data_IF_729763621720
#
_entry.id   IF_729763621720
#
_cell.length_a   1.000
_cell.length_b   1.000
_cell.length_c   1.000
_cell.angle_alpha   90.00
_cell.angle_beta   90.00
_cell.angle_gamma   90.00
#
_symmetry.space_group_name_H-M   'P 1'
#
loop_
_entity.id
_entity.type
_entity.pdbx_description
1 polymer ?
#
# COMPACT_ATOMS: atom_id res chain seq x y z
N UNK A 1 21.94 45.15 -16.60
CA UNK A 1 21.06 43.76 -16.39
C UNK A 1 20.01 43.60 -15.54
N UNK A 2 18.69 43.01 -16.72
CA UNK A 2 17.72 43.25 -15.99
C UNK A 2 16.99 41.91 -15.57
N UNK A 3 17.15 41.29 -14.28
CA UNK A 3 16.83 40.55 -13.91
C UNK A 3 15.13 40.07 -14.11
N UNK A 4 15.25 39.02 -14.58
CA UNK A 4 13.69 38.08 -15.01
C UNK A 4 14.05 37.81 -13.91
N UNK A 5 12.34 37.96 -13.22
CA UNK A 5 11.94 37.50 -11.85
C UNK A 5 10.79 36.37 -12.97
N UNK A 6 11.53 35.38 -12.46
CA UNK A 6 10.88 33.69 -12.97
C UNK A 6 9.56 33.66 -11.75
N UNK A 7 8.29 34.11 -12.56
CA UNK A 7 7.42 33.86 -11.26
C UNK A 7 6.47 32.71 -12.03
N UNK A 8 6.04 31.69 -10.86
CA UNK A 8 5.88 30.19 -11.39
C UNK A 8 4.44 30.58 -11.81
N UNK A 9 4.39 29.47 -12.65
CA UNK A 9 3.12 29.58 -13.81
C UNK A 9 1.83 28.64 -12.89
N UNK A 10 1.05 29.11 -12.33
CA UNK A 10 -0.41 28.41 -12.02
C UNK A 10 -1.11 27.84 -13.38
N UNK A 11 -1.97 26.79 -12.58
CA UNK A 11 -2.67 25.31 -13.15
C UNK A 11 -3.57 26.10 -14.15
N UNK A 12 -3.86 27.71 -14.46
CA UNK A 12 -4.79 27.87 -15.54
C UNK A 12 -4.04 28.61 -16.33
N UNK A 13 -4.49 28.86 -17.91
CA UNK A 13 -3.69 29.15 -18.84
C UNK A 13 -3.97 30.81 -18.98
N UNK A 14 -3.14 31.40 -19.02
CA UNK A 14 -3.18 33.30 -19.07
C UNK A 14 -4.53 33.52 -19.90
N UNK A 15 -4.61 32.64 -21.22
CA UNK A 15 -5.80 32.96 -22.44
C UNK A 15 -6.97 33.07 -21.78
N UNK A 16 -7.66 32.23 -20.53
CA UNK A 16 -8.97 32.52 -20.46
C UNK A 16 -9.00 33.14 -19.52
N UNK A 17 -7.65 33.41 -18.57
CA UNK A 17 -8.15 34.92 -17.56
C UNK A 17 -8.03 35.98 -17.99
N UNK A 18 -7.34 36.55 -19.62
CA UNK A 18 -7.57 37.55 -19.62
C UNK A 18 -8.73 38.02 -20.72
N UNK A 19 -9.53 36.81 -21.81
CA UNK A 19 -10.60 37.21 -22.43
C UNK A 19 -11.83 37.64 -21.17
N UNK A 20 -11.78 36.97 -19.95
CA UNK A 20 -12.94 36.87 -19.26
C UNK A 20 -12.92 38.57 -18.22
N UNK A 21 -11.12 38.48 -17.87
CA UNK A 21 -11.07 40.02 -17.65
C UNK A 21 -11.46 41.18 -18.01
N UNK A 22 -11.49 41.25 -19.90
CA UNK A 22 -11.48 42.11 -20.82
C UNK A 22 -13.37 42.29 -20.64
N UNK A 23 -13.78 41.37 -20.46
CA UNK A 23 -15.04 41.34 -20.44
C UNK A 23 -15.66 42.01 -19.59
N UNK A 24 -15.40 41.59 -18.22
CA UNK A 24 -16.09 42.37 -17.17
C UNK A 24 -15.37 43.65 -16.88
N UNK A 25 -13.99 44.40 -17.23
CA UNK A 25 -13.39 45.56 -17.80
C UNK A 25 -15.03 46.60 -18.25
N UNK A 26 -15.32 45.70 -19.42
CA UNK A 26 -15.99 46.65 -19.70
C UNK A 26 -17.97 46.84 -20.00
N UNK A 27 -17.41 45.89 -18.45
CA UNK A 27 -19.88 46.18 -17.72
C UNK A 27 -19.80 46.29 -17.09
N UNK A 28 -18.69 46.46 -16.03
CA UNK A 28 -19.08 47.69 -14.20
C UNK A 28 -17.83 48.39 -13.90
N UNK A 29 -17.04 49.46 -13.85
CA UNK A 29 -16.16 49.88 -13.64
C UNK A 29 -16.21 50.38 -12.08
N UNK A 30 -16.95 50.89 -11.39
CA UNK A 30 -17.58 50.85 -9.75
C UNK A 30 -17.67 49.62 -9.21
N UNK A 31 -18.03 48.75 -9.92
CA UNK A 31 -17.84 47.25 -9.13
C UNK A 31 -16.11 46.47 -9.43
N UNK A 32 -15.85 47.07 -9.80
CA UNK A 32 -14.43 46.34 -10.64
C UNK A 32 -13.61 46.37 -9.36
N UNK A 33 -13.33 47.26 -8.40
CA UNK A 33 -12.39 47.13 -7.71
C UNK A 33 -12.82 46.23 -6.22
N UNK A 34 -14.26 46.43 -5.89
CA UNK A 34 -15.03 44.92 -4.69
C UNK A 34 -14.90 43.76 -5.47
N UNK A 35 -15.53 43.92 -6.77
CA UNK A 35 -15.24 42.59 -7.45
C UNK A 35 -13.53 41.67 -7.56
N UNK A 36 -12.76 42.59 -7.58
CA UNK A 36 -11.09 42.22 -7.51
C UNK A 36 -11.13 41.93 -6.18
N UNK A 37 -11.25 42.68 -5.42
CA UNK A 37 -10.93 41.90 -3.99
C UNK A 37 -11.88 40.93 -3.65
N UNK A 38 -13.25 40.63 -3.43
CA UNK A 38 -13.37 39.51 -3.75
C UNK A 38 -13.29 38.20 -4.37
N UNK A 39 -12.79 38.40 -5.68
CA UNK A 39 -11.70 37.19 -6.08
C UNK A 39 -10.46 36.72 -5.65
N UNK A 40 -9.72 37.89 -5.30
CA UNK A 40 -8.50 37.65 -4.64
C UNK A 40 -8.74 36.92 -2.92
N UNK A 41 -9.70 37.24 -2.67
CA UNK A 41 -10.10 36.78 -1.23
C UNK A 41 -10.89 35.54 -1.38
N UNK A 42 -11.27 34.92 -2.33
CA UNK A 42 -11.95 33.66 -2.80
C UNK A 42 -10.99 32.51 -3.45
N UNK A 43 -9.83 33.68 -4.21
CA UNK A 43 -8.61 32.64 -4.42
C UNK A 43 -7.91 32.45 -3.28
N UNK A 44 -7.97 33.21 -1.94
CA UNK A 44 -6.73 33.04 -1.15
C UNK A 44 -7.35 31.89 -0.26
N UNK A 45 -8.48 31.57 -0.35
CA UNK A 45 -9.46 30.66 0.24
C UNK A 45 -9.22 29.36 -0.08
N UNK A 46 -9.51 29.56 -1.78
CA UNK A 46 -9.01 28.34 -1.89
C UNK A 46 -7.77 27.15 -2.62
N UNK A 47 -6.65 28.53 -2.39
CA UNK A 47 -5.41 27.77 -2.24
C UNK A 47 -5.39 27.29 -0.64
N UNK A 48 -5.45 27.94 0.03
CA UNK A 48 -5.49 27.40 1.50
C UNK A 48 -5.96 26.20 1.83
N UNK A 49 -7.38 25.94 1.36
CA UNK A 49 -8.17 24.65 1.20
C UNK A 49 -6.99 23.58 0.53
N UNK A 50 -7.35 23.87 -0.59
CA UNK A 50 -5.74 23.13 -1.32
C UNK A 50 -4.84 22.72 -0.48
N UNK A 51 -3.97 23.43 0.04
CA UNK A 51 -2.66 23.52 0.84
C UNK A 51 -2.93 22.53 2.17
N UNK A 52 -3.88 22.52 2.93
CA UNK A 52 -4.07 21.86 4.12
C UNK A 52 -4.54 20.79 3.43
N UNK A 53 -5.14 20.57 2.79
CA UNK A 53 -6.31 19.51 2.01
C UNK A 53 -4.81 18.31 1.87
N UNK A 54 -4.00 18.75 0.55
CA UNK A 54 -2.57 18.35 0.88
C UNK A 54 -2.22 17.96 1.38
N UNK A 55 -1.60 18.53 2.63
CA UNK A 55 -0.90 18.61 3.64
C UNK A 55 -1.83 17.44 4.70
N UNK A 56 -3.06 17.36 5.03
CA UNK A 56 -3.82 16.39 5.15
C UNK A 56 -3.50 14.97 4.80
N UNK A 57 -3.51 14.85 3.69
CA UNK A 57 -3.50 13.42 2.56
C UNK A 57 -2.68 13.20 3.06
N UNK A 58 -0.88 14.19 2.78
CA UNK A 58 0.36 13.77 3.12
C UNK A 58 0.21 12.94 4.20
N UNK A 59 -0.02 13.94 5.85
CA UNK A 59 0.22 13.47 6.77
C UNK A 59 -0.44 12.40 7.07
N UNK A 60 -2.26 11.69 6.45
CA UNK A 60 -2.47 10.60 6.49
C UNK A 60 -1.54 9.47 6.24
N UNK A 61 -0.78 9.26 5.11
CA UNK A 61 -0.43 7.97 4.72
C UNK A 61 1.32 7.88 5.61
N UNK A 62 1.42 9.51 5.01
CA UNK A 62 3.35 9.26 5.65
C UNK A 62 3.50 9.09 7.53
N UNK A 63 2.47 9.73 8.01
CA UNK A 63 2.56 9.49 9.41
C UNK A 63 2.50 8.34 9.84
N UNK A 64 1.37 7.66 9.52
CA UNK A 64 1.32 6.06 10.21
C UNK A 64 2.05 5.22 9.93
N UNK A 65 2.75 5.26 7.83
CA UNK A 65 3.80 4.58 7.97
C UNK A 65 5.32 4.98 8.42
N UNK A 66 5.71 5.97 8.49
CA UNK A 66 6.64 6.05 8.84
C UNK A 66 6.84 5.83 10.86
N UNK A 67 5.71 6.05 11.00
CA UNK A 67 5.57 5.96 13.23
C UNK A 67 5.49 4.23 13.26
N UNK A 68 4.80 3.51 12.40
CA UNK A 68 4.83 2.17 12.47
C UNK A 68 6.28 1.51 11.84
N UNK A 69 6.92 2.32 10.95
CA UNK A 69 8.26 1.84 10.41
C UNK A 69 9.51 2.10 12.24
N UNK A 70 9.04 3.04 12.88
CA UNK A 70 10.13 3.04 13.94
C UNK A 70 10.11 2.52 14.89
N UNK A 71 8.20 2.84 15.55
CA UNK A 71 8.17 1.57 16.23
C UNK A 71 8.45 0.20 16.18
N UNK A 72 8.40 -0.69 14.91
CA UNK A 72 8.66 -1.56 15.10
C UNK A 72 10.30 -2.12 14.87
N UNK A 73 11.62 -1.11 14.00
CA UNK A 73 12.54 -1.24 14.38
C UNK A 73 13.42 -0.74 15.81
N UNK A 74 12.68 0.28 16.44
CA UNK A 74 13.28 0.96 17.28
C UNK A 74 12.82 -0.02 18.95
N UNK A 75 11.49 -0.41 18.52
CA UNK A 75 10.76 -1.57 20.13
C UNK A 75 10.41 -2.65 19.75
N UNK A 76 9.62 -2.67 19.17
CA UNK A 76 9.22 -4.46 18.66
C UNK A 76 10.76 -5.29 18.44
N UNK A 77 10.85 -4.89 17.63
CA UNK A 77 11.43 -5.84 16.86
C UNK A 77 13.01 -6.26 18.18
N UNK A 78 13.02 -5.71 18.57
CA UNK A 78 14.56 -5.67 19.70
C UNK A 78 13.70 -6.52 20.82
N UNK A 79 12.40 -6.13 21.09
CA UNK A 79 11.93 -6.96 22.05
C UNK A 79 11.50 -8.32 21.97
N UNK A 80 10.90 -8.52 20.79
CA UNK A 80 10.45 -9.77 20.05
C UNK A 80 11.78 -10.89 20.26
N UNK A 81 12.88 -10.18 19.35
CA UNK A 81 13.61 -10.78 19.37
C UNK A 81 14.55 -11.43 21.31
N UNK A 82 14.64 -10.16 21.86
CA UNK A 82 15.15 -10.64 23.21
C UNK A 82 14.15 -11.61 24.12
N UNK A 83 12.50 -11.48 23.85
CA UNK A 83 11.81 -12.50 24.93
C UNK A 83 11.83 -13.99 23.81
N UNK A 84 11.86 -14.23 22.22
CA UNK A 84 11.86 -15.48 21.68
C UNK A 84 13.63 -15.75 22.05
N UNK A 85 14.55 -15.38 21.74
CA UNK A 85 15.96 -15.45 22.16
C UNK A 85 16.18 -16.24 23.60
N UNK A 86 15.61 -15.33 24.59
CA UNK A 86 16.13 -16.00 26.08
C UNK A 86 15.19 -17.02 26.49
N UNK A 87 13.61 -17.46 25.58
CA UNK A 87 13.19 -19.09 26.07
C UNK A 87 13.68 -19.74 24.83
N UNK A 88 13.99 -21.10 25.63
CA UNK A 88 14.43 -22.38 24.71
C UNK A 88 13.21 -22.98 24.47
N UNK A 89 12.08 -21.95 24.00
CA UNK A 89 11.07 -21.84 23.02
C UNK A 89 11.36 -22.99 22.02
N UNK A 90 9.89 -23.46 21.53
CA UNK A 90 9.71 -24.57 20.19
C UNK A 90 10.03 -23.26 18.84
N UNK A 91 11.38 -23.59 18.51
CA UNK A 91 11.99 -22.99 16.82
C UNK A 91 10.99 -22.14 16.05
N UNK A 92 9.66 -22.88 16.25
CA UNK A 92 8.67 -22.87 15.42
C UNK A 92 7.39 -22.42 15.71
N UNK A 93 6.75 -21.13 15.25
CA UNK A 93 5.54 -20.83 15.29
C UNK A 93 4.39 -22.03 15.37
N UNK A 94 4.26 -22.42 14.20
CA UNK A 94 3.51 -23.42 13.89
C UNK A 94 3.81 -24.84 13.22
N UNK A 95 3.52 -25.60 13.25
CA UNK A 95 3.41 -27.10 12.43
C UNK A 95 3.97 -26.24 11.15
N UNK A 96 3.43 -25.82 10.30
CA UNK A 96 3.48 -25.06 8.69
C UNK A 96 4.77 -24.65 8.88
N UNK A 97 5.48 -24.04 10.13
CA UNK A 97 6.51 -23.23 9.71
C UNK A 97 7.82 -24.88 9.77
N UNK A 98 7.60 -25.19 10.89
CA UNK A 98 8.31 -26.97 10.78
C UNK A 98 8.14 -27.32 9.96
N UNK A 99 7.41 -27.90 9.00
CA UNK A 99 7.54 -28.63 7.83
C UNK A 99 8.12 -27.65 6.55
N UNK A 100 8.00 -26.39 6.73
CA UNK A 100 9.25 -25.61 5.53
C UNK A 100 10.36 -25.87 6.18
N UNK A 101 10.79 -25.61 7.42
CA UNK A 101 11.58 -25.81 7.63
C UNK A 101 12.50 -26.84 7.44
N UNK A 102 11.72 -28.06 7.83
CA UNK A 102 12.14 -29.93 6.84
C UNK A 102 12.36 -29.64 5.67
N UNK A 103 11.70 -29.17 4.50
CA UNK A 103 11.83 -29.55 3.68
C UNK A 103 12.99 -28.36 3.25
N UNK A 104 13.67 -27.43 3.55
CA UNK A 104 14.12 -26.50 3.50
C UNK A 104 16.09 -27.32 3.68
N UNK A 105 15.50 -28.13 4.71
CA UNK A 105 16.88 -28.82 5.25
C UNK A 105 16.91 -30.50 4.53
N UNK A 106 16.17 -30.69 3.81
CA UNK A 106 15.88 -31.66 3.07
C UNK A 106 16.90 -31.27 1.74
N UNK A 107 16.43 -30.29 1.03
CA UNK A 107 16.53 -29.67 -0.25
C UNK A 107 18.24 -29.55 -0.16
N UNK A 108 18.42 -29.08 1.60
CA UNK A 108 20.09 -27.95 1.56
C UNK A 108 21.37 -29.14 1.30
N UNK A 109 20.59 -30.10 2.47
CA UNK A 109 21.38 -31.86 2.18
C UNK A 109 21.31 -32.89 1.22
N UNK A 110 20.13 -32.75 0.15
CA UNK A 110 20.22 -33.54 -1.30
C UNK A 110 21.44 -32.90 -2.02
N UNK A 111 21.23 -31.27 -1.88
CA UNK A 111 21.93 -30.39 -2.91
C UNK A 111 23.64 -31.24 -2.58
N UNK A 112 24.21 -30.94 -1.38
CA UNK A 112 25.14 -31.07 -0.70
C UNK A 112 25.20 -32.66 -0.88
N UNK A 113 24.61 -33.86 -0.85
CA UNK A 113 25.07 -34.91 -1.48
C UNK A 113 24.78 -35.22 -2.97
N UNK A 114 24.32 -34.09 -3.81
CA UNK A 114 24.91 -34.28 -5.18
C UNK A 114 25.71 -33.68 -5.30
N UNK A 115 26.81 -32.71 -4.69
CA UNK A 115 27.94 -31.97 -4.55
C UNK A 115 28.84 -32.97 -4.34
N UNK A 116 28.30 -34.19 -3.35
CA UNK A 116 29.15 -34.79 -3.27
C UNK A 116 29.69 -35.90 -4.07
N UNK A 117 28.47 -36.29 -4.57
CA UNK A 117 28.45 -37.36 -5.69
C UNK A 117 29.24 -36.83 -7.23
N UNK A 118 29.42 -35.52 -7.23
CA UNK A 118 30.14 -35.11 -8.39
C UNK A 118 31.53 -34.86 -8.09
N UNK A 119 32.21 -34.94 -6.93
CA UNK A 119 33.48 -34.34 -7.05
C UNK A 119 34.64 -35.61 -7.06
N UNK A 120 35.27 -35.46 -7.93
CA UNK A 120 36.31 -36.79 -8.66
C UNK A 120 37.27 -37.40 -7.13
N UNK A 121 37.34 -36.53 -6.34
CA UNK A 121 38.43 -36.63 -5.63
C UNK A 121 37.84 -37.34 -4.16
N UNK A 122 36.99 -38.09 -3.89
CA UNK A 122 36.24 -38.61 -3.13
C UNK A 122 36.56 -40.03 -3.54
N UNK A 123 37.18 -40.27 -4.76
CA UNK A 123 37.68 -41.73 -5.33
C UNK A 123 39.31 -42.17 -4.49
N UNK A 124 40.21 -41.55 -3.68
CA UNK A 124 41.34 -41.63 -4.01
C UNK A 124 42.26 -41.22 -2.30
N UNK A 125 41.34 -40.62 -1.60
CA UNK A 125 42.43 -40.55 -0.19
C UNK A 125 41.56 -40.58 1.03
N UNK A 126 42.09 -41.56 1.45
CA UNK A 126 42.38 -42.25 3.30
C UNK A 126 42.13 -40.49 3.91
N UNK A 127 40.95 -40.25 4.37
CA UNK A 127 40.89 -38.63 5.20
C UNK A 127 39.34 -39.53 5.82
N UNK A 128 39.33 -38.34 7.50
CA UNK A 128 38.73 -38.69 8.79
C UNK A 128 37.64 -39.60 7.96
N UNK A 129 36.84 -40.44 9.04
CA UNK A 129 35.61 -41.46 9.22
C UNK A 129 34.22 -40.65 8.64
N UNK A 130 34.48 -40.39 7.12
CA UNK A 130 32.98 -39.84 6.25
C UNK A 130 31.96 -39.14 6.71
N UNK A 131 31.24 -40.18 7.93
CA UNK A 131 30.56 -40.24 9.26
C UNK A 131 30.62 -38.30 9.66
N UNK A 132 32.17 -38.27 10.33
CA UNK A 132 32.23 -37.26 11.51
C UNK A 132 32.06 -35.75 10.22
N UNK A 133 32.31 -35.81 9.10
CA UNK A 133 32.63 -34.87 7.42
C UNK A 133 30.95 -34.54 7.75
N UNK A 134 30.54 -35.48 7.24
CA UNK A 134 28.82 -35.22 6.82
C UNK A 134 28.02 -34.95 8.37
N UNK A 135 28.50 -35.07 9.33
CA UNK A 135 27.63 -34.78 10.52
C UNK A 135 27.39 -33.22 10.94
N UNK A 136 29.33 -32.94 10.91
CA UNK A 136 29.63 -31.85 11.07
C UNK A 136 28.60 -30.74 9.77
N UNK A 137 28.81 -31.09 8.84
CA UNK A 137 27.64 -30.04 7.63
C UNK A 137 26.40 -30.32 7.86
N UNK A 138 25.81 -31.48 8.18
CA UNK A 138 24.50 -31.51 8.38
C UNK A 138 24.07 -31.20 9.60
N UNK A 139 24.61 -30.68 10.24
CA UNK A 139 24.70 -29.93 11.69
C UNK A 139 24.83 -28.58 11.46
N UNK A 140 25.41 -28.00 10.63
CA UNK A 140 25.98 -26.84 10.16
C UNK A 140 24.29 -26.02 9.47
N UNK A 141 24.00 -27.56 8.20
CA UNK A 141 22.59 -26.55 7.91
C UNK A 141 21.53 -26.68 8.10
N UNK A 142 21.04 -27.52 9.56
CA UNK A 142 20.74 -27.40 10.59
C UNK A 142 20.57 -26.06 11.08
N UNK A 143 21.70 -25.59 11.49
CA UNK A 143 21.78 -24.49 12.25
C UNK A 143 21.30 -23.27 10.80
N UNK A 144 21.62 -23.18 10.01
CA UNK A 144 21.22 -22.57 8.97
C UNK A 144 19.88 -21.87 8.58
N UNK A 145 19.06 -23.49 8.50
CA UNK A 145 18.00 -23.23 8.58
C UNK A 145 16.91 -23.21 9.51
N UNK A 146 17.27 -23.34 10.64
CA UNK A 146 17.00 -23.08 12.28
C UNK A 146 17.17 -21.34 12.44
N UNK A 147 17.93 -20.88 12.40
CA UNK A 147 18.21 -19.29 12.39
C UNK A 147 17.74 -18.62 11.58
N UNK A 148 17.33 -18.84 10.13
CA UNK A 148 16.25 -18.27 9.14
C UNK A 148 14.68 -18.62 10.05
N UNK A 149 14.52 -19.39 10.29
CA UNK A 149 12.73 -19.83 10.44
C UNK A 149 12.68 -19.22 11.66
N UNK A 150 13.57 -19.08 12.77
CA UNK A 150 13.90 -17.84 14.00
C UNK A 150 13.46 -16.66 12.99
N UNK A 151 14.53 -16.17 12.32
CA UNK A 151 14.06 -14.90 12.12
C UNK A 151 12.69 -14.52 10.93
N UNK A 152 12.60 -15.81 10.56
CA UNK A 152 10.87 -15.42 9.52
C UNK A 152 9.58 -15.28 10.83
N UNK A 153 10.26 -16.23 11.70
CA UNK A 153 8.98 -15.97 13.23
C UNK A 153 9.22 -14.44 13.81
N UNK A 154 10.38 -14.19 14.36
CA UNK A 154 10.41 -12.88 14.73
C UNK A 154 9.87 -11.54 13.67
N UNK A 155 9.86 -11.67 12.48
CA UNK A 155 9.66 -10.79 11.49
C UNK A 155 8.05 -10.68 11.38
N UNK A 156 7.52 -12.48 11.18
CA UNK A 156 5.75 -12.29 11.62
C UNK A 156 5.07 -12.21 12.68
N UNK A 157 5.35 -12.12 13.77
CA UNK A 157 5.04 -11.64 15.24
C UNK A 157 5.29 -10.08 15.30
N UNK A 158 6.58 -9.78 14.98
CA UNK A 158 6.78 -8.31 14.54
C UNK A 158 5.85 -7.04 13.50
N UNK A 159 5.54 -8.16 12.68
CA UNK A 159 4.96 -7.72 11.87
C UNK A 159 3.26 -7.59 12.01
N UNK A 160 2.61 -8.81 12.27
CA UNK A 160 1.10 -8.54 13.36
C UNK A 160 1.47 -7.57 14.44
N UNK A 161 2.16 -7.47 15.49
CA UNK A 161 2.45 -6.15 16.41
C UNK A 161 2.18 -4.68 15.99
N UNK A 162 2.97 -4.80 14.71
CA UNK A 162 3.34 -3.65 14.40
C UNK A 162 1.90 -3.25 13.37
N UNK A 163 1.60 -3.84 12.45
CA UNK A 163 0.73 -3.95 11.83
C UNK A 163 -1.01 -3.57 12.71
N UNK A 164 -0.75 -4.00 13.98
CA UNK A 164 -2.15 -3.88 14.63
C UNK A 164 -1.84 -2.13 15.35
N UNK A 165 -0.42 -1.59 15.86
CA UNK A 165 -0.46 -1.02 16.41
C UNK A 165 -0.26 0.41 15.36
N UNK A 166 -0.34 -0.11 14.15
CA UNK A 166 -0.12 1.10 12.74
C UNK A 166 -1.82 0.89 12.52
N UNK A 167 -2.64 0.59 12.78
CA UNK A 167 -4.41 0.73 12.61
C UNK A 167 -4.32 1.25 13.94
N UNK A 168 -3.81 1.44 15.35
CA UNK A 168 -4.01 2.27 16.16
C UNK A 168 -3.93 3.32 15.72
N UNK A 169 -2.87 4.10 15.29
CA UNK A 169 -2.05 5.05 14.52
C UNK A 169 -2.72 5.72 14.10
N UNK A 170 -3.52 5.21 12.83
CA UNK A 170 -4.28 5.75 11.61
C UNK A 170 -5.43 6.24 12.15
N UNK A 171 -5.58 5.09 13.16
CA UNK A 171 -7.16 5.51 13.52
C UNK A 171 -7.01 6.82 14.52
N UNK A 172 -6.56 6.61 15.52
CA UNK A 172 -6.10 8.10 16.62
C UNK A 172 -5.66 9.31 15.30
N UNK A 173 -5.32 8.82 14.73
CA UNK A 173 -4.85 10.42 13.46
C UNK A 173 -5.69 10.84 12.78
N UNK A 174 -6.61 9.91 12.41
CA UNK A 174 -8.17 10.26 11.62
C UNK A 174 -9.05 10.88 12.56
N UNK A 175 -8.91 10.92 13.94
CA UNK A 175 -9.43 11.69 14.98
C UNK A 175 -8.67 13.12 15.44
N UNK A 176 -7.84 12.98 15.51
CA UNK A 176 -6.79 13.86 15.44
C UNK A 176 -6.94 15.42 14.40
N UNK A 177 -6.94 14.93 13.13
CA UNK A 177 -7.21 15.50 11.86
C UNK A 177 -8.00 15.63 11.60
N UNK A 178 -9.38 15.52 12.32
CA UNK A 178 -11.02 15.39 12.13
C UNK A 178 -11.41 16.16 11.14
N UNK A 179 -10.76 18.14 11.92
CA UNK A 179 -11.25 19.01 10.84
C UNK A 179 -10.53 19.33 9.73
N UNK A 180 -9.61 18.83 9.75
CA UNK A 180 -8.52 19.20 8.34
C UNK A 180 -8.80 17.58 7.32
N UNK A 181 -9.71 16.85 7.67
CA UNK A 181 -10.16 15.60 6.85
C UNK A 181 -11.66 16.12 6.93
N UNK A 182 -12.16 17.18 7.26
CA UNK A 182 -13.44 17.95 6.76
C UNK A 182 -13.39 19.26 5.48
N UNK A 183 -12.28 19.78 5.62
CA UNK A 183 -11.48 20.58 4.28
C UNK A 183 -11.28 19.53 3.55
N UNK A 184 -10.54 18.80 3.46
CA UNK A 184 -10.01 17.71 2.37
C UNK A 184 -11.59 17.28 1.68
N UNK A 185 -12.33 16.55 2.11
CA UNK A 185 -13.85 16.11 1.79
C UNK A 185 -14.34 16.90 1.18
N UNK A 186 -14.68 18.60 1.82
CA UNK A 186 -14.97 19.68 0.45
C UNK A 186 -13.80 19.83 -0.35
N UNK A 187 -12.99 20.19 -0.61
CA UNK A 187 -12.34 19.83 -1.88
C UNK A 187 -12.23 19.39 -2.59
N UNK A 188 -11.92 18.32 -2.40
CA UNK A 188 -12.30 17.28 -3.31
C UNK A 188 -13.75 17.29 -3.95
N UNK A 189 -15.08 17.28 -2.81
CA UNK A 189 -16.09 17.49 -3.69
C UNK A 189 -16.03 18.36 -4.77
N UNK A 190 -15.37 19.67 -4.20
CA UNK A 190 -15.46 20.52 -4.90
C UNK A 190 -14.94 20.72 -6.38
N UNK A 191 -13.60 19.64 -5.90
CA UNK A 191 -13.28 19.73 -7.48
C UNK A 191 -13.95 18.35 -8.53
N UNK A 192 -14.27 17.72 -7.88
CA UNK A 192 -15.35 16.22 -8.39
C UNK A 192 -16.82 17.67 -9.13
N UNK A 193 -17.10 18.16 -8.40
CA UNK A 193 -18.46 19.30 -8.85
C UNK A 193 -18.17 19.92 -10.25
N UNK A 194 -16.69 20.52 -10.14
CA UNK A 194 -16.22 21.37 -11.27
C UNK A 194 -16.25 20.66 -12.36
N UNK A 195 -15.83 19.16 -12.57
CA UNK A 195 -15.32 18.56 -14.12
C UNK A 195 -17.21 18.39 -14.74
N UNK A 196 -16.72 18.42 -15.76
CA UNK A 196 -18.02 17.80 -16.58
C UNK A 196 -18.29 16.35 -16.53
N UNK A 197 -19.28 16.14 -16.39
CA UNK A 197 -20.26 15.13 -16.30
C UNK A 197 -19.75 13.62 -16.88
N UNK A 198 -19.17 13.89 -17.98
CA UNK A 198 -17.83 12.95 -19.01
C UNK A 198 -16.86 12.32 -18.19
N UNK A 199 -16.26 13.71 -17.90
CA UNK A 199 -15.07 13.84 -16.88
C UNK A 199 -15.33 12.82 -15.57
N UNK A 200 -15.96 13.21 -14.92
CA UNK A 200 -16.82 12.14 -13.46
C UNK A 200 -17.07 10.72 -14.01
N UNK A 201 -17.64 10.92 -15.21
CA UNK A 201 -17.52 9.09 -15.35
C UNK A 201 -16.28 8.39 -15.65
N UNK A 202 -15.85 8.96 -16.54
CA UNK A 202 -14.49 8.39 -17.04
C UNK A 202 -13.84 8.16 -15.93
N UNK A 203 -13.09 9.20 -14.72
CA UNK A 203 -12.49 9.31 -13.82
C UNK A 203 -12.81 7.83 -12.67
N UNK A 204 -14.06 8.00 -12.66
CA UNK A 204 -14.87 7.01 -11.82
C UNK A 204 -15.19 5.12 -12.63
N UNK A 205 -14.57 5.32 -13.82
CA UNK A 205 -14.22 4.46 -14.63
C UNK A 205 -13.16 3.94 -14.09
N UNK A 206 -12.07 4.62 -14.39
CA UNK A 206 -10.59 4.74 -14.62
C UNK A 206 -10.10 4.32 -13.15
N UNK A 207 -10.54 4.43 -11.73
CA UNK A 207 -10.64 4.23 -10.39
C UNK A 207 -10.51 2.84 -10.60
N UNK A 208 -12.22 2.60 -10.83
CA UNK A 208 -13.05 1.37 -10.14
C UNK A 208 -11.92 0.13 -10.96
N UNK A 209 -11.56 0.28 -12.05
CA UNK A 209 -11.19 -0.71 -13.04
C UNK A 209 -9.96 -0.65 -12.63
N UNK A 210 -9.20 0.33 -12.24
CA UNK A 210 -7.61 0.44 -11.55
C UNK A 210 -7.93 0.01 -10.32
N UNK A 211 -8.27 -0.07 -9.68
CA UNK A 211 -8.72 -0.49 -7.99
C UNK A 211 -8.49 -2.07 -8.13
N UNK A 212 -9.95 -2.82 -8.92
CA UNK A 212 -10.90 -3.66 -8.71
C UNK A 212 -10.55 -4.40 -9.99
N UNK A 213 -10.02 -4.23 -11.48
CA UNK A 213 -9.54 -4.82 -12.33
C UNK A 213 -8.15 -5.90 -12.46
N UNK A 214 -8.06 -5.84 -11.09
CA UNK A 214 -6.92 -7.07 -10.91
C UNK A 214 -7.67 -8.73 -12.30
N UNK A 215 -7.40 -8.37 -13.52
CA UNK A 215 -7.92 -9.39 -13.74
C UNK A 215 -6.95 -10.69 -14.05
N UNK A 216 -5.99 -10.44 -13.23
CA UNK A 216 -5.23 -11.83 -13.47
C UNK A 216 -5.40 -12.58 -11.97
N UNK A 217 -5.50 -13.76 -11.91
CA UNK A 217 -5.52 -14.58 -10.35
C UNK A 217 -4.58 -14.93 -9.85
N UNK A 218 -3.11 -14.74 -10.75
CA UNK A 218 -2.05 -14.73 -9.83
C UNK A 218 -1.30 -13.31 -9.40
N UNK A 219 -2.28 -12.55 -9.19
CA UNK A 219 -1.92 -11.09 -8.76
C UNK A 219 -2.58 -11.16 -7.12
N UNK A 220 -4.12 -11.70 -7.56
CA UNK A 220 -4.48 -12.47 -5.95
C UNK A 220 -4.08 -13.12 -5.17
N UNK A 221 -3.28 -14.40 -5.96
CA UNK A 221 -2.63 -15.49 -5.53
C UNK A 221 -1.62 -15.01 -4.95
N UNK A 222 -0.44 -14.22 -5.07
CA UNK A 222 0.42 -12.95 -4.81
C UNK A 222 0.19 -12.32 -3.71
N UNK A 223 -0.94 -11.72 -3.87
CA UNK A 223 -1.24 -11.03 -2.58
C UNK A 223 -1.94 -11.44 -1.56
N UNK A 224 -2.36 -12.69 -1.78
CA UNK A 224 -2.61 -13.72 -0.64
C UNK A 224 -1.76 -14.23 0.19
N UNK A 225 -0.52 -15.09 -0.52
CA UNK A 225 0.64 -15.36 0.16
C UNK A 225 1.29 -14.54 0.33
N UNK A 226 1.31 -13.24 -0.36
CA UNK A 226 2.14 -12.00 0.75
C UNK A 226 1.29 -11.77 2.17
N UNK A 227 0.21 -12.00 1.82
CA UNK A 227 -0.52 -11.73 3.64
C UNK A 227 -0.39 -12.69 4.40
N UNK A 228 -0.65 -13.98 3.87
CA UNK A 228 -0.52 -14.95 4.92
C UNK A 228 0.81 -15.52 5.56
N UNK A 229 2.08 -15.25 4.52
CA UNK A 229 3.58 -14.97 4.89
C UNK A 229 3.94 -13.85 6.13
N UNK A 230 3.27 -12.45 5.96
CA UNK A 230 3.06 -11.56 6.88
C UNK A 230 3.08 -11.59 8.23
N UNK A 231 2.00 -12.54 7.85
CA UNK A 231 1.44 -12.95 9.95
C UNK A 231 1.83 -14.49 10.13
N UNK A 232 2.39 -14.75 9.19
CA UNK A 232 3.25 -16.39 9.90
C UNK A 232 2.40 -17.33 9.39
N UNK A 233 1.30 -17.40 8.67
CA UNK A 233 0.58 -18.63 8.23
C UNK A 233 0.71 -18.91 7.06
N UNK A 234 0.12 -20.27 6.98
CA UNK A 234 0.51 -21.04 5.88
C UNK A 234 -0.47 -20.75 4.43
N UNK A 235 0.18 -20.09 3.66
CA UNK A 235 -0.42 -20.24 2.28
C UNK A 235 -1.09 -21.63 2.31
N UNK A 236 -2.44 -21.84 2.39
CA UNK A 236 -2.71 -23.47 2.26
C UNK A 236 -4.05 -23.10 0.51
N UNK A 237 -3.41 -24.09 0.00
CA UNK A 237 -3.86 -24.17 -1.40
C UNK A 237 -5.33 -24.19 -1.52
N UNK A 238 -5.85 -24.82 -0.88
CA UNK A 238 -7.84 -24.13 -0.63
C UNK A 238 -7.88 -23.40 -0.54
N UNK A 239 -7.64 -22.67 0.74
CA UNK A 239 -7.59 -20.93 1.07
C UNK A 239 -7.46 -19.92 0.48
N UNK A 240 -6.28 -20.28 -0.37
CA UNK A 240 -5.89 -19.64 -1.73
C UNK A 240 -6.95 -19.43 -2.81
N UNK A 241 -6.95 -20.89 -3.38
CA UNK A 241 -7.96 -20.91 -4.41
C UNK A 241 -9.48 -20.11 -3.68
N UNK A 242 -9.92 -20.24 -2.68
CA UNK A 242 -11.07 -19.23 -2.30
C UNK A 242 -11.09 -18.37 -2.60
N UNK A 243 -10.06 -17.62 -1.90
CA UNK A 243 -9.36 -16.02 -1.69
C UNK A 243 -9.14 -15.61 -3.48
N UNK A 244 -8.82 -16.43 -4.38
CA UNK A 244 -8.55 -16.10 -5.93
C UNK A 244 -9.92 -15.70 -6.19
N UNK A 245 -10.63 -17.09 -6.24
CA UNK A 245 -11.70 -16.79 -6.75
C UNK A 245 -13.21 -16.03 -6.55
N UNK A 246 -12.92 -15.76 -5.18
CA UNK A 246 -13.95 -15.16 -3.98
C UNK A 246 -14.27 -13.65 -4.05
N UNK A 247 -12.87 -13.22 -3.65
CA UNK A 247 -12.46 -12.02 -3.26
C UNK A 247 -12.31 -11.15 -4.62
N UNK A 248 -11.83 -11.12 -5.38
CA UNK A 248 -12.12 -10.14 -6.81
C UNK A 248 -13.09 -9.81 -7.40
N UNK A 249 -14.11 -10.85 -6.96
CA UNK A 249 -15.62 -11.05 -7.57
C UNK A 249 -16.25 -10.29 -6.83
N UNK A 250 -16.20 -10.42 -5.48
CA UNK A 250 -17.18 -9.75 -4.32
C UNK A 250 -16.97 -8.40 -4.10
N UNK A 251 -15.56 -7.96 -4.33
CA UNK A 251 -15.04 -6.67 -4.46
C UNK A 251 -15.49 -5.58 -5.92
N UNK A 252 -14.99 -6.54 -6.86
CA UNK A 252 -15.92 -5.64 -7.72
C UNK A 252 -17.37 -5.45 -7.82
N UNK A 253 -18.22 -6.65 -6.88
CA UNK A 253 -19.56 -6.19 -6.64
C UNK A 253 -20.11 -5.61 -6.27
N UNK A 254 -19.18 -5.17 -5.04
CA UNK A 254 -19.23 -3.87 -4.29
C UNK A 254 -18.79 -2.69 -4.26
N UNK A 255 -18.01 -2.49 -5.36
CA UNK A 255 -17.52 -1.04 -5.25
C UNK A 255 -18.24 -0.83 -6.46
N UNK A 256 -18.60 -1.37 -7.96
CA UNK A 256 -20.02 -1.25 -8.41
C UNK A 256 -21.07 -0.91 -8.28
N UNK A 257 -21.58 -1.59 -6.82
CA UNK A 257 -23.14 -1.38 -6.52
C UNK A 257 -22.64 -0.10 -5.58
N UNK A 258 -21.84 0.53 -4.83
CA UNK A 258 -21.73 1.57 -4.12
C UNK A 258 -21.26 2.96 -4.87
N UNK A 259 -20.51 3.08 -6.82
CA UNK A 259 -20.46 3.92 -6.65
C UNK A 259 -22.04 4.01 -7.60
N UNK A 260 -22.79 3.02 -7.84
CA UNK A 260 -24.09 3.08 -8.77
C UNK A 260 -25.37 4.15 -8.03
N UNK A 261 -24.79 3.46 -6.25
CA UNK A 261 -25.44 4.00 -5.09
C UNK A 261 -25.38 5.65 -4.83
N UNK A 262 -24.15 5.77 -5.35
CA UNK A 262 -23.63 6.70 -5.35
C UNK A 262 -23.90 8.38 -6.09
N UNK A 263 -23.62 7.46 -7.60
CA UNK A 263 -23.95 8.40 -8.46
C UNK A 263 -25.55 8.60 -8.55
N UNK A 264 -26.31 7.38 -8.41
CA UNK A 264 -28.07 8.22 -8.06
C UNK A 264 -28.27 9.02 -7.15
N UNK A 265 -27.36 9.18 -6.01
CA UNK A 265 -27.90 10.42 -5.02
C UNK A 265 -27.24 11.80 -5.89
N UNK A 266 -26.30 11.56 -6.84
CA UNK A 266 -25.56 13.18 -6.51
C UNK A 266 -26.48 13.59 -8.23
N UNK A 267 -26.31 12.71 -8.99
CA UNK A 267 -26.36 13.22 -10.65
C UNK A 267 -27.06 12.02 -11.25
N UNK A 268 -28.33 11.75 -11.79
CA UNK A 268 -29.02 10.91 -12.31
C UNK A 268 -28.45 10.75 -13.63
N UNK A 269 -27.81 12.06 -14.78
CA UNK A 269 -27.09 12.53 -16.05
C UNK A 269 -25.69 11.51 -15.67
N UNK A 270 -25.03 11.70 -14.58
CA UNK A 270 -24.00 10.75 -14.87
C UNK A 270 -24.14 9.35 -14.53
N UNK A 271 -25.23 8.85 -14.38
CA UNK A 271 -25.61 7.17 -14.19
C UNK A 271 -25.64 6.91 -15.54
N UNK A 272 -26.42 7.85 -16.39
CA UNK A 272 -26.88 7.51 -17.68
C UNK A 272 -25.42 7.63 -18.58
N UNK A 273 -24.78 8.34 -18.34
CA UNK A 273 -23.54 8.38 -19.16
C UNK A 273 -22.27 7.33 -18.74
N UNK A 274 -22.35 6.95 -17.42
CA UNK A 274 -21.34 5.50 -16.97
C UNK A 274 -21.93 4.24 -17.18
N UNK A 275 -23.27 4.13 -17.84
CA UNK A 275 -23.63 2.81 -18.21
C UNK A 275 -23.29 3.24 -19.61
N UNK A 276 -23.78 4.26 -20.32
CA UNK A 276 -23.02 4.01 -21.64
C UNK A 276 -22.04 3.96 -22.22
N UNK A 277 -21.29 4.14 -20.93
CA UNK A 277 -19.64 4.05 -21.61
C UNK A 277 -19.06 2.71 -21.18
N UNK A 278 -20.02 1.86 -20.73
CA UNK A 278 -19.46 0.49 -19.71
C UNK A 278 -20.39 -1.15 -20.51
N UNK A 279 -21.41 -0.53 -21.27
CA UNK A 279 -22.19 -1.38 -22.22
C UNK A 279 -21.39 -1.11 -23.76
#
# INVERSE_FOLDING_TARGET
MQKKVFEPTGLIPRSISRTVYRFFLQSWPTRQQQAREILLDEFRRSRTQAIVSIQCLVSLIFIPYFSTWLLKSFCIQPLVQNVWTQQEHPLFLNPYQKHRAYVQLQEYQNRRFFDHLLDPETSGASEPTTRDVWQNESKHDMEIVVTQSTDFTISAITNAIGDTCGIGIFLGLCEVLKRQRLILQSFVAESLYSLSDTTKSFLLILVTDGIVGFHSSIGWQCLGEVLLERFGFAPQNDLMLLFVSTCPVLLNTMFKYWIFRYLNKISPSTVVIYHNMIE
#
